data_IF_959837706105
#
_entry.id   IF_959837706105
#
_cell.length_a   1.000
_cell.length_b   1.000
_cell.length_c   1.000
_cell.angle_alpha   90.00
_cell.angle_beta   90.00
_cell.angle_gamma   90.00
#
_symmetry.space_group_name_H-M   'P 1'
#
loop_
_entity.id
_entity.type
_entity.pdbx_description
1 polymer ?
#
# COMPACT_ATOMS: atom_id res chain seq x y z
N UNK A 1 11.97 1.09 -8.12
CA UNK A 1 12.10 2.28 -8.70
C UNK A 1 13.91 2.80 -9.27
N UNK A 2 13.61 3.77 -9.88
CA UNK A 2 14.58 4.34 -10.71
C UNK A 2 14.96 5.81 -9.89
N UNK A 3 16.00 6.22 -9.77
CA UNK A 3 16.21 7.55 -9.24
C UNK A 3 16.94 8.66 -10.99
N UNK A 4 17.65 9.60 -10.46
CA UNK A 4 17.14 10.98 -12.20
C UNK A 4 18.33 10.32 -12.61
N UNK A 5 19.52 9.97 -12.10
CA UNK A 5 20.58 9.00 -12.64
C UNK A 5 20.08 7.46 -13.51
N UNK A 6 19.48 7.02 -13.27
CA UNK A 6 18.87 6.01 -13.55
C UNK A 6 19.13 4.57 -13.07
N UNK A 7 19.74 4.39 -11.53
CA UNK A 7 20.41 3.95 -10.66
C UNK A 7 18.63 3.17 -9.97
N UNK A 8 18.73 1.99 -9.61
CA UNK A 8 17.65 1.21 -9.49
C UNK A 8 17.80 0.95 -7.49
N UNK A 9 16.82 1.73 -7.15
CA UNK A 9 16.58 1.36 -5.28
C UNK A 9 15.77 0.96 -5.10
N UNK A 10 15.63 -0.20 -3.86
CA UNK A 10 13.74 -0.36 -3.38
C UNK A 10 13.01 0.56 -2.94
N UNK A 11 12.04 -0.04 -2.62
CA UNK A 11 10.79 0.99 -2.37
C UNK A 11 9.67 0.26 -1.79
N UNK A 12 8.94 0.56 -0.91
CA UNK A 12 7.94 -0.19 -0.20
C UNK A 12 6.53 0.00 -0.81
N UNK A 13 5.87 -0.59 -1.76
CA UNK A 13 4.77 -0.39 -2.69
C UNK A 13 3.44 -0.85 -1.86
N UNK A 14 2.25 0.17 -1.57
CA UNK A 14 0.95 -0.73 -1.59
C UNK A 14 0.38 -0.89 -3.03
N UNK A 15 -0.08 -1.82 -3.33
CA UNK A 15 -1.25 -1.54 -4.51
C UNK A 15 -2.40 -2.02 -3.82
N UNK A 16 -3.83 -0.86 -4.07
CA UNK A 16 -4.38 -0.02 -3.81
C UNK A 16 -5.89 0.08 -5.02
N UNK A 17 -6.96 -0.78 -5.01
CA UNK A 17 -7.56 -0.16 -5.90
C UNK A 17 -8.59 0.92 -5.62
N UNK A 18 -8.61 0.54 -4.38
CA UNK A 18 -9.58 1.89 -3.86
C UNK A 18 -9.38 3.21 -4.28
N UNK A 19 -8.08 3.22 -4.48
CA UNK A 19 -7.72 4.36 -4.94
C UNK A 19 -7.60 5.10 -6.34
N UNK A 20 -7.84 5.86 -6.99
CA UNK A 20 -8.22 6.74 -8.50
C UNK A 20 -6.36 7.27 -8.66
N UNK A 21 -6.32 8.00 -7.49
CA UNK A 21 -4.67 8.36 -7.74
C UNK A 21 -3.55 7.39 -7.37
N UNK A 22 -2.09 7.77 -8.05
CA UNK A 22 -0.82 7.16 -7.48
C UNK A 22 -0.28 7.76 -6.51
N UNK A 23 0.32 7.81 -5.55
CA UNK A 23 1.05 8.30 -4.66
C UNK A 23 2.41 7.82 -4.44
N UNK A 24 3.42 8.67 -3.81
CA UNK A 24 4.85 9.03 -3.69
C UNK A 24 4.88 9.86 -2.08
N UNK A 25 5.94 9.04 -1.30
CA UNK A 25 6.63 9.77 -0.37
C UNK A 25 7.71 10.72 -0.85
N UNK A 26 7.38 12.38 -0.19
CA UNK A 26 8.04 13.21 -0.58
C UNK A 26 9.90 12.97 -0.25
N UNK A 27 9.71 11.52 0.87
CA UNK A 27 11.32 11.59 1.19
C UNK A 27 11.75 10.35 0.37
N UNK A 28 11.26 9.66 -0.45
CA UNK A 28 11.32 8.53 -1.82
C UNK A 28 11.93 9.40 -2.49
N UNK A 29 10.95 10.77 -3.41
CA UNK A 29 11.21 11.90 -4.42
C UNK A 29 12.55 12.33 -4.37
N UNK A 30 12.53 13.02 -2.48
CA UNK A 30 14.12 13.36 -2.45
C UNK A 30 15.38 12.38 -2.30
N UNK A 31 15.17 11.21 -1.80
CA UNK A 31 16.44 10.90 -1.65
C UNK A 31 16.49 9.79 -3.31
N UNK A 32 15.79 10.02 -4.02
CA UNK A 32 15.99 9.71 -5.78
C UNK A 32 16.11 10.85 -6.46
N UNK A 33 16.38 11.87 -6.09
CA UNK A 33 16.40 13.14 -6.40
C UNK A 33 15.43 12.89 -8.01
N UNK A 34 14.10 12.34 -7.73
CA UNK A 34 13.58 12.93 -8.93
C UNK A 34 12.47 14.52 -9.05
N UNK A 35 12.49 14.84 -10.13
CA UNK A 35 12.26 15.79 -10.35
C UNK A 35 10.33 16.06 -10.25
N UNK A 36 10.12 17.23 -9.48
CA UNK A 36 9.02 17.44 -9.35
C UNK A 36 8.14 18.39 -9.90
N UNK A 37 6.82 18.33 -10.44
CA UNK A 37 5.97 19.16 -11.29
C UNK A 37 5.14 19.95 -10.39
N UNK A 38 5.13 20.97 -10.54
CA UNK A 38 4.36 21.99 -9.59
C UNK A 38 3.02 21.70 -9.91
N UNK A 39 2.14 21.29 -8.88
CA UNK A 39 -0.16 21.52 -9.04
C UNK A 39 -0.55 21.89 -7.97
N UNK A 40 -1.81 22.22 -8.08
CA UNK A 40 -2.69 22.83 -6.93
C UNK A 40 -3.82 21.70 -6.77
N UNK A 41 -4.04 21.25 -5.82
CA UNK A 41 -5.04 19.84 -5.92
C UNK A 41 -5.10 19.72 -4.81
N UNK A 42 -6.41 19.28 -4.56
CA UNK A 42 -7.35 19.11 -3.53
C UNK A 42 -8.03 17.78 -3.04
N UNK A 43 -6.98 16.34 -2.49
CA UNK A 43 -7.14 14.99 -2.97
C UNK A 43 -8.39 14.76 -1.68
N UNK A 44 -9.74 14.10 -2.10
CA UNK A 44 -10.50 13.55 -1.35
C UNK A 44 -10.49 12.27 -0.83
N UNK A 45 -9.75 11.69 0.15
CA UNK A 45 -9.86 10.54 0.98
C UNK A 45 -11.43 10.47 1.96
N UNK A 46 -11.54 9.42 2.37
CA UNK A 46 -12.88 8.49 3.06
C UNK A 46 -12.60 9.98 4.08
N UNK A 47 -14.34 9.88 4.42
CA UNK A 47 -14.93 10.51 5.39
C UNK A 47 -14.37 12.39 5.14
N UNK A 48 -14.44 12.74 3.79
CA UNK A 48 -13.93 14.02 3.53
C UNK A 48 -12.71 14.70 3.75
N UNK A 49 -11.68 13.58 4.54
CA UNK A 49 -10.61 14.24 4.59
C UNK A 49 -9.81 14.41 3.23
N UNK A 50 -9.45 15.60 3.57
CA UNK A 50 -8.81 16.65 1.95
C UNK A 50 -6.95 16.92 2.67
N UNK A 51 -6.46 16.15 1.52
CA UNK A 51 -5.03 16.23 1.61
C UNK A 51 -4.79 17.00 0.60
N UNK A 52 -4.30 18.10 0.40
CA UNK A 52 -3.57 19.47 -0.18
C UNK A 52 -2.22 18.73 -0.93
N UNK A 53 -2.23 18.74 -2.34
CA UNK A 53 -1.19 18.20 -2.88
C UNK A 53 -0.87 19.51 -3.37
N UNK A 54 1.15 19.64 -3.74
CA UNK A 54 1.55 20.50 -3.69
C UNK A 54 2.65 20.57 -5.15
N UNK A 55 3.00 19.05 -5.74
CA UNK A 55 3.63 18.40 -6.24
C UNK A 55 3.24 17.36 -7.22
N UNK A 56 3.47 16.84 -7.81
CA UNK A 56 3.49 15.27 -8.88
C UNK A 56 5.24 15.16 -9.35
N UNK A 57 4.98 13.80 -9.17
CA UNK A 57 6.34 13.37 -10.40
C UNK A 57 6.22 12.24 -10.91
N UNK A 58 6.99 11.91 -12.00
CA UNK A 58 6.92 10.94 -12.74
C UNK A 58 8.33 10.13 -12.02
N UNK A 59 7.66 8.68 -12.18
CA UNK A 59 8.15 7.57 -11.29
C UNK A 59 8.37 6.39 -12.27
N UNK A 60 9.73 5.38 -12.01
CA UNK A 60 9.79 4.33 -13.12
C UNK A 60 10.03 3.66 -12.10
N UNK A 61 9.08 2.73 -12.24
CA UNK A 61 9.44 0.92 -11.20
C UNK A 61 9.47 0.05 -12.68
N UNK A 62 10.91 -0.99 -11.57
CA UNK A 62 10.87 -2.10 -12.18
C UNK A 62 11.09 -3.82 -11.12
N UNK A 63 10.10 -4.63 -11.93
CA UNK A 63 10.11 -5.65 -11.08
C UNK A 63 11.85 -5.78 -10.31
N UNK A 64 11.74 -6.80 -9.22
CA UNK A 64 13.22 -7.32 -8.88
C UNK A 64 12.67 -8.92 -9.44
N UNK A 65 12.15 -9.36 -9.93
CA UNK A 65 11.97 -10.97 -10.08
C UNK A 65 11.60 -11.04 -12.01
N UNK A 66 11.37 -9.98 -12.59
CA UNK A 66 10.88 -10.33 -14.04
C UNK A 66 11.45 -8.86 -15.11
N UNK A 67 10.74 -8.76 -15.89
CA UNK A 67 11.48 -8.13 -17.18
C UNK A 67 10.44 -6.88 -16.74
N UNK A 68 9.08 -6.75 -16.34
CA UNK A 68 8.30 -5.90 -15.98
C UNK A 68 8.89 -4.22 -15.69
N UNK A 69 8.01 -3.70 -16.23
CA UNK A 69 8.72 -1.96 -15.70
C UNK A 69 7.29 -1.15 -15.95
N UNK A 70 6.79 -0.07 -15.05
CA UNK A 70 5.87 0.60 -15.35
C UNK A 70 6.35 2.33 -14.92
N UNK A 71 5.73 2.92 -15.73
CA UNK A 71 5.78 4.35 -15.57
C UNK A 71 4.68 5.28 -14.80
N UNK A 72 4.43 6.03 -13.97
CA UNK A 72 3.76 6.11 -13.06
C UNK A 72 3.74 7.59 -13.00
N UNK A 73 2.69 8.43 -12.81
CA UNK A 73 2.74 10.06 -12.56
C UNK A 73 1.67 9.87 -10.91
N UNK A 74 2.68 10.04 -9.94
CA UNK A 74 2.45 9.68 -8.46
C UNK A 74 2.41 11.47 -7.98
N UNK A 75 1.15 11.58 -6.73
CA UNK A 75 1.08 13.19 -5.94
C UNK A 75 2.38 12.87 -5.11
N UNK A 76 2.80 13.78 -4.62
CA UNK A 76 3.75 13.83 -3.75
C UNK A 76 2.60 14.28 -2.21
N UNK A 77 3.01 13.17 -1.43
CA UNK A 77 2.70 13.29 -0.20
C UNK A 77 3.99 13.23 0.92
N UNK A 78 3.92 14.07 2.27
CA UNK A 78 4.79 13.51 2.80
C UNK A 78 4.77 12.16 3.64
N UNK A 79 3.55 11.68 3.59
CA UNK A 79 3.18 10.43 4.26
C UNK A 79 2.24 9.67 3.67
N UNK A 80 2.30 8.86 3.25
CA UNK A 80 0.80 7.99 2.29
C UNK A 80 -0.33 7.78 3.53
N UNK A 81 0.10 6.69 4.35
CA UNK A 81 -0.36 5.63 5.43
C UNK A 81 0.47 5.23 6.43
N UNK A 82 -0.05 5.02 7.59
CA UNK A 82 1.23 4.49 8.93
C UNK A 82 1.95 3.50 7.98
N UNK A 83 2.82 2.51 9.05
CA UNK A 83 3.67 1.09 8.89
C UNK A 83 2.32 0.56 8.52
N UNK A 84 2.69 -0.17 7.33
CA UNK A 84 2.38 -1.65 6.88
C UNK A 84 3.51 -3.10 7.36
N UNK A 85 2.55 -3.93 7.82
CA UNK A 85 1.54 -4.56 8.81
C UNK A 85 1.92 -3.16 9.99
N UNK A 86 0.55 -2.84 10.82
CA UNK A 86 0.39 -1.78 12.31
C UNK A 86 1.65 -2.81 13.32
N UNK A 87 1.46 -3.93 13.32
CA UNK A 87 2.36 -4.34 14.06
C UNK A 87 2.99 -5.70 13.32
N UNK A 88 4.07 -6.57 14.12
CA UNK A 88 4.61 -7.41 13.62
C UNK A 88 3.68 -8.36 13.38
N UNK A 89 3.63 -9.81 12.41
CA UNK A 89 2.76 -10.40 12.33
C UNK A 89 3.83 -11.87 12.13
N UNK A 90 3.67 -12.87 13.70
CA UNK A 90 4.03 -14.40 13.61
C UNK A 90 4.02 -15.23 11.97
N UNK A 91 4.60 -15.05 11.40
CA UNK A 91 4.68 -16.44 10.35
C UNK A 91 5.39 -17.70 10.56
N UNK A 92 5.82 -17.73 12.18
CA UNK A 92 6.46 -18.95 11.93
C UNK A 92 5.68 -20.50 11.98
N UNK A 93 4.47 -20.22 11.82
CA UNK A 93 3.52 -21.48 11.39
C UNK A 93 2.97 -21.80 9.77
N UNK A 94 3.69 -20.31 9.48
CA UNK A 94 2.82 -20.53 7.70
C UNK A 94 3.73 -21.30 6.74
N UNK A 95 2.80 -22.10 6.17
CA UNK A 95 3.71 -23.22 4.92
C UNK A 95 3.75 -22.61 4.19
N UNK A 96 4.58 -21.27 4.07
CA UNK A 96 5.15 -20.55 2.79
C UNK A 96 5.98 -21.60 1.58
N UNK A 97 5.49 -21.44 0.76
CA UNK A 97 6.25 -22.90 -0.66
C UNK A 97 7.54 -22.37 -0.74
N UNK A 98 8.24 -22.80 -0.57
CA UNK A 98 9.71 -22.69 -0.82
C UNK A 98 10.13 -21.87 -2.47
N UNK A 99 8.96 -22.10 -3.60
CA UNK A 99 9.22 -22.14 -5.09
C UNK A 99 8.36 -20.77 -5.32
N UNK A 100 8.40 -19.97 -4.22
CA UNK A 100 7.25 -19.07 -4.49
C UNK A 100 8.30 -17.23 -4.27
N UNK A 101 8.61 -16.96 -4.87
CA UNK A 101 9.06 -15.01 -4.76
C UNK A 101 7.88 -14.01 -4.14
N UNK A 102 8.00 -14.08 -2.85
CA UNK A 102 7.14 -12.79 -2.32
C UNK A 102 7.96 -11.70 -2.98
N UNK A 103 6.92 -10.54 -3.28
CA UNK A 103 7.07 -9.53 -3.67
C UNK A 103 8.13 -8.63 -2.56
N UNK A 104 7.30 -9.02 -1.86
CA UNK A 104 8.30 -8.19 -0.37
C UNK A 104 8.37 -9.34 0.87
N UNK A 105 9.92 -9.80 0.89
CA UNK A 105 10.08 -10.82 1.72
C UNK A 105 9.99 -10.33 3.28
N UNK A 106 9.91 -9.51 3.72
CA UNK A 106 9.72 -8.58 4.97
C UNK A 106 8.50 -8.46 5.08
N UNK A 107 7.14 -8.83 5.05
CA UNK A 107 5.99 -8.32 4.95
C UNK A 107 5.17 -8.29 5.92
N UNK A 108 5.90 -9.28 6.99
CA UNK A 108 5.24 -9.18 8.12
C UNK A 108 5.98 -8.54 8.89
N UNK A 109 6.78 -7.77 8.96
CA UNK A 109 7.44 -6.51 9.80
C UNK A 109 6.88 -5.17 9.16
N UNK A 110 6.64 -4.04 10.21
CA UNK A 110 5.88 -3.10 9.76
C UNK A 110 7.09 -1.85 9.52
N UNK A 111 6.41 -1.56 8.31
CA UNK A 111 7.49 -0.32 7.34
C UNK A 111 6.61 0.71 6.86
N UNK A 112 7.05 1.89 6.61
CA UNK A 112 6.73 3.28 5.67
C UNK A 112 6.56 2.48 4.45
N UNK A 113 5.14 3.01 3.94
CA UNK A 113 5.28 3.03 2.22
C UNK A 113 5.42 3.73 1.44
N UNK A 114 6.16 3.39 0.95
CA UNK A 114 7.29 4.76 0.13
C UNK A 114 6.53 5.22 -1.31
N UNK A 115 5.43 4.22 -1.69
CA UNK A 115 4.57 4.48 -3.28
C UNK A 115 3.11 3.74 -2.86
N UNK A 116 2.40 4.12 -3.10
CA UNK A 116 0.39 3.80 -3.68
C UNK A 116 0.59 3.79 -5.23
N UNK A 117 0.38 2.62 -5.22
CA UNK A 117 -0.52 2.62 -7.16
C UNK A 117 -1.65 1.95 -6.98
N UNK A 118 -2.83 2.85 -7.65
CA UNK A 118 -4.17 3.04 -7.41
C UNK A 118 -4.41 2.37 -8.87
N UNK A 119 -6.21 2.20 -8.87
CA UNK A 119 -6.82 1.17 -9.74
C UNK A 119 -6.42 1.37 -11.55
N UNK A 120 -5.94 2.36 -11.64
CA UNK A 120 -5.53 2.80 -13.01
C UNK A 120 -4.47 1.66 -13.59
N UNK A 121 -3.97 1.36 -12.82
CA UNK A 121 -2.49 -0.24 -13.09
C UNK A 121 -2.55 -1.21 -12.42
N UNK A 122 -3.47 -1.00 -11.14
CA UNK A 122 -4.13 -2.52 -10.55
C UNK A 122 -3.93 -3.91 -11.38
N UNK A 123 -5.35 -3.90 -12.40
CA UNK A 123 -5.10 -4.90 -13.04
C UNK A 123 -4.35 -4.93 -14.06
N UNK A 124 -3.69 -4.40 -14.22
CA UNK A 124 -2.13 -4.86 -15.11
C UNK A 124 -0.85 -5.53 -14.44
N UNK A 125 -0.97 -5.39 -12.84
CA UNK A 125 0.10 -5.96 -12.32
C UNK A 125 -0.65 -7.08 -11.16
N UNK A 126 -1.44 -7.14 -10.80
CA UNK A 126 -2.36 -8.55 -10.57
C UNK A 126 -2.48 -9.15 -11.84
N UNK A 127 -1.91 -10.68 -11.73
CA UNK A 127 -1.96 -11.89 -13.05
C UNK A 127 -3.12 -12.89 -12.17
N UNK A 128 -2.84 -14.01 -12.92
CA UNK A 128 -3.08 -14.91 -12.69
C UNK A 128 -2.58 -15.59 -11.59
N UNK A 129 -3.54 -16.55 -10.75
CA UNK A 129 -2.52 -17.38 -9.59
C UNK A 129 -2.87 -16.86 -8.03
N UNK A 130 -3.41 -18.04 -7.34
CA UNK A 130 -4.18 -17.51 -5.87
C UNK A 130 -3.04 -18.60 -5.39
N UNK A 131 -2.44 -18.71 -4.43
CA UNK A 131 -2.40 -19.93 -3.43
C UNK A 131 -2.92 -19.65 -1.91
N UNK A 132 -3.54 -20.75 -1.49
CA UNK A 132 -4.60 -20.66 -0.14
C UNK A 132 -3.13 -21.13 1.02
N UNK A 133 -3.22 -20.45 1.94
CA UNK A 133 -2.28 -20.95 3.14
C UNK A 133 -2.70 -22.04 4.08
N UNK A 134 -4.29 -21.95 3.79
CA UNK A 134 -5.34 -22.82 4.94
C UNK A 134 -6.57 -22.05 5.06
N UNK A 135 -6.91 -22.93 6.00
CA UNK A 135 -8.61 -22.05 6.18
C UNK A 135 -8.49 -20.97 7.27
N UNK A 136 -8.59 -20.07 7.34
CA UNK A 136 -8.96 -18.82 8.02
C UNK A 136 -7.41 -18.56 8.27
N UNK A 137 -6.49 -18.47 6.89
CA UNK A 137 -5.57 -18.13 6.61
C UNK A 137 -5.44 -17.30 5.73
N UNK A 138 -4.94 -16.00 5.19
CA UNK A 138 -4.44 -15.08 4.17
C UNK A 138 -4.24 -15.87 3.08
N UNK A 139 -4.14 -15.38 2.07
CA UNK A 139 -3.59 -16.02 0.05
C UNK A 139 -2.86 -15.08 -0.06
N UNK A 140 -1.97 -16.07 -1.02
CA UNK A 140 -0.55 -15.51 -1.78
C UNK A 140 -1.58 -14.93 -2.65
N UNK A 141 -1.80 -13.92 -3.99
CA UNK A 141 -2.30 -13.12 -4.71
C UNK A 141 -0.59 -13.04 -5.65
N UNK A 142 -0.61 -13.20 -6.92
CA UNK A 142 0.03 -13.47 -7.76
C UNK A 142 0.47 -12.07 -8.16
N UNK A 143 1.74 -11.30 -8.37
CA UNK A 143 1.77 -10.19 -9.10
C UNK A 143 3.04 -9.56 -10.29
N UNK A 144 3.11 -8.82 -10.82
CA UNK A 144 3.96 -8.59 -12.16
C UNK A 144 5.39 -8.62 -11.31
N UNK A 145 5.63 -8.17 -9.38
CA UNK A 145 6.42 -7.80 -8.58
C UNK A 145 6.55 -8.67 -7.51
N UNK A 146 6.05 -10.26 -8.16
CA UNK A 146 5.95 -11.48 -6.99
C UNK A 146 4.70 -11.70 -6.37
N UNK A 147 5.04 -12.17 -5.43
CA UNK A 147 3.30 -12.73 -4.44
C UNK A 147 3.11 -12.05 -3.21
N UNK A 148 2.39 -11.30 -3.33
CA UNK A 148 1.81 -10.38 -2.35
C UNK A 148 0.50 -11.13 -1.12
N UNK A 149 0.99 -10.98 -0.46
CA UNK A 149 -0.19 -11.47 1.21
C UNK A 149 -1.12 -10.55 1.35
N UNK A 150 -2.24 -11.00 0.40
CA UNK A 150 -3.54 -10.30 0.80
C UNK A 150 -4.48 -11.41 1.87
N UNK A 151 -5.75 -11.15 2.26
CA UNK A 151 -6.67 -11.41 3.06
C UNK A 151 -6.13 -11.06 4.92
N UNK A 152 -7.53 -11.45 5.19
CA UNK A 152 -7.45 -10.90 6.71
C UNK A 152 -6.27 -11.93 7.75
N UNK A 153 -5.83 -11.60 8.62
CA UNK A 153 -4.71 -12.60 9.39
C UNK A 153 -5.53 -11.82 11.19
N UNK A 154 -5.67 -13.24 11.55
CA UNK A 154 -6.31 -13.26 13.09
C UNK A 154 -5.38 -13.45 13.62
N UNK A 155 -5.27 -11.80 14.14
CA UNK A 155 -4.04 -11.94 15.93
C UNK A 155 -4.81 -12.04 16.65
N UNK A 156 -4.86 -13.14 17.71
CA UNK A 156 -5.78 -13.01 18.67
C UNK A 156 -5.05 -11.54 19.93
N UNK A 157 -6.10 -11.13 20.14
CA UNK A 157 -6.09 -9.62 21.74
C UNK A 157 -5.77 -8.39 20.56
N UNK A 158 -5.18 -8.77 18.88
CA UNK A 158 -5.08 -7.21 18.24
C UNK A 158 -6.53 -6.68 17.98
N UNK A 159 -6.85 -5.75 18.14
CA UNK A 159 -8.53 -5.28 18.02
C UNK A 159 -8.17 -4.77 16.04
N UNK A 160 -8.73 -4.53 15.14
CA UNK A 160 -8.77 -4.38 13.79
C UNK A 160 -8.81 -3.25 13.44
N UNK A 161 -7.50 -2.79 12.48
CA UNK A 161 -6.83 -1.53 12.54
C UNK A 161 -7.20 -1.17 10.73
N UNK A 162 -8.01 -0.17 10.88
CA UNK A 162 -8.42 0.66 9.47
C UNK A 162 -7.42 1.80 9.53
N UNK A 163 -6.63 2.02 8.82
CA UNK A 163 -5.68 3.16 8.67
C UNK A 163 -6.53 4.28 7.97
N UNK A 164 -6.91 5.63 8.59
CA UNK A 164 -7.56 6.49 8.09
C UNK A 164 -6.39 7.61 8.68
N UNK A 165 -6.32 7.73 7.53
CA UNK A 165 -5.48 9.53 7.40
C UNK A 165 -6.53 10.25 8.06
N UNK A 166 -6.77 11.39 8.99
CA UNK A 166 -7.95 12.50 9.22
C UNK A 166 -7.78 13.69 9.16
N UNK A 167 -8.41 14.29 8.82
CA UNK A 167 -8.23 15.84 8.82
C UNK A 167 -8.05 16.19 10.61
N UNK A 168 -6.59 17.02 10.47
CA UNK A 168 -6.46 17.54 12.10
C UNK A 168 -7.79 18.22 12.82
N UNK A 169 -7.78 18.75 12.09
CA UNK A 169 -9.17 19.84 12.81
C UNK A 169 -10.45 18.47 13.31
N UNK A 170 -10.37 17.41 12.98
CA UNK A 170 -11.32 16.58 13.34
C UNK A 170 -11.14 16.25 14.80
N UNK A 171 -12.37 16.63 15.62
CA UNK A 171 -11.80 15.89 16.91
C UNK A 171 -11.51 14.54 17.52
N UNK A 172 -10.58 14.13 18.43
CA UNK A 172 -10.56 12.72 19.15
C UNK A 172 -11.72 11.83 18.59
N UNK A 173 -12.74 12.22 19.30
CA UNK A 173 -13.68 11.33 19.33
C UNK A 173 -14.55 10.87 18.37
N UNK A 174 -14.61 11.83 17.21
CA UNK A 174 -14.95 11.93 15.78
C UNK A 174 -14.00 10.82 14.97
N UNK A 175 -12.83 11.01 14.69
CA UNK A 175 -11.48 10.40 14.39
C UNK A 175 -11.45 8.72 14.71
N UNK A 176 -12.02 8.49 16.37
CA UNK A 176 -11.91 7.10 16.58
C UNK A 176 -13.71 6.74 16.08
N UNK A 177 -14.80 7.24 16.01
CA UNK A 177 -16.13 6.71 15.58
C UNK A 177 -15.67 6.51 14.52
N UNK A 178 -15.23 7.45 13.61
CA UNK A 178 -15.12 7.25 11.68
C UNK A 178 -14.20 5.60 11.57
N UNK A 179 -13.48 5.93 12.49
CA UNK A 179 -12.55 4.33 12.58
C UNK A 179 -13.11 3.22 12.60
N UNK A 180 -13.95 3.23 13.43
CA UNK A 180 -14.24 2.28 14.39
C UNK A 180 -16.14 2.30 12.94
N UNK A 181 -16.74 2.82 12.44
CA UNK A 181 -17.90 2.99 11.65
C UNK A 181 -17.33 2.15 10.47
N UNK A 182 -15.56 2.60 9.99
CA UNK A 182 -15.02 2.09 8.75
C UNK A 182 -14.65 0.34 8.67
N UNK A 183 -14.01 0.40 10.61
CA UNK A 183 -14.05 -1.03 10.80
C UNK A 183 -15.14 -1.96 10.73
N UNK A 184 -16.46 -1.51 11.15
CA UNK A 184 -17.34 -2.41 11.07
C UNK A 184 -17.89 -2.44 9.63
N UNK A 185 -17.95 -1.34 8.60
CA UNK A 185 -18.51 -1.53 7.32
C UNK A 185 -17.50 -2.78 6.52
N UNK A 186 -16.41 -3.06 6.69
CA UNK A 186 -15.47 -3.84 6.47
C UNK A 186 -15.46 -5.43 6.67
N UNK A 187 -15.74 -5.51 8.17
CA UNK A 187 -16.61 -6.67 8.95
C UNK A 187 -17.70 -7.14 8.21
N UNK A 188 -18.71 -6.50 7.87
CA UNK A 188 -20.26 -6.61 7.36
C UNK A 188 -19.59 -7.34 6.30
N UNK A 189 -18.87 -6.66 5.14
CA UNK A 189 -18.58 -7.16 3.58
C UNK A 189 -18.09 -8.50 3.52
N UNK A 190 -17.29 -9.34 4.72
CA UNK A 190 -17.30 -10.46 5.05
C UNK A 190 -17.83 -11.29 5.05
N UNK A 191 -19.11 -11.22 5.70
CA UNK A 191 -20.21 -12.10 5.54
C UNK A 191 -21.03 -12.99 4.81
N UNK A 192 -20.63 -12.59 3.65
CA UNK A 192 -21.37 -12.75 2.03
C UNK A 192 -20.47 -14.14 1.45
#
# INVERSE_FOLDING_TARGET
>A
IYDKAGNPHICNCLLDNGSQPNFVTSNLVRNSELDEIPVHISINGVSNVIANVRSKCNVRLASMHNNFNLKLSCYVLPTITGCLPNVEVNISDWKLPNNVSLADPKFNIPKQIDLLIGASHFWRIVRAGIIHLGKGMPVLQNTEFGYTVTGQINIPNLGQYCHLNTNENLTNNLKCSIQNDLQEFWLLEEVN
#
